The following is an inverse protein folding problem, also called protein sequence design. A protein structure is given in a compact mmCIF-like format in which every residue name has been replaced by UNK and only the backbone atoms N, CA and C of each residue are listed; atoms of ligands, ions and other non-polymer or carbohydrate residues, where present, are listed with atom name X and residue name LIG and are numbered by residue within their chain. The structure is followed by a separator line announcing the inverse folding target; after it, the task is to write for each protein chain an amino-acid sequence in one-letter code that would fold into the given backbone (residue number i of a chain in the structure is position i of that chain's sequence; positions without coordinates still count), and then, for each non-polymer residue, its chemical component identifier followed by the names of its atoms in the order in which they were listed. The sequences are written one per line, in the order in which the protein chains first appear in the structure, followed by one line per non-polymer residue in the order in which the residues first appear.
data_IF_256352920258
#
_entry.id   IF_256352920258
#
_cell.length_a   1.000
_cell.length_b   1.000
_cell.length_c   1.000
_cell.angle_alpha   90.00
_cell.angle_beta   90.00
_cell.angle_gamma   90.00
#
_symmetry.space_group_name_H-M   'P 1'
#
loop_
_entity.id
_entity.type
_entity.pdbx_description
1 polymer ?
#
# COMPACT_ATOMS: atom_id res chain seq x y z
N UNK A 1 30.74 -8.45 -57.36
CA UNK A 1 31.36 -7.21 -56.91
C UNK A 1 30.16 -6.18 -57.27
N UNK A 2 29.62 -5.66 -55.74
CA UNK A 2 29.81 -5.45 -54.43
C UNK A 2 28.48 -5.11 -54.06
N UNK A 3 28.27 -5.51 -52.66
CA UNK A 3 27.60 -4.71 -51.52
C UNK A 3 26.47 -3.94 -51.77
N UNK A 4 25.45 -4.39 -51.07
CA UNK A 4 24.43 -3.08 -49.98
C UNK A 4 23.68 -4.33 -49.47
N UNK A 5 24.64 -4.36 -47.81
CA UNK A 5 23.71 -4.00 -46.49
C UNK A 5 22.69 -2.82 -46.83
N UNK A 6 21.76 -3.04 -46.86
CA UNK A 6 21.19 -2.40 -45.46
C UNK A 6 19.75 -3.05 -44.74
N UNK A 7 20.10 -3.37 -44.00
CA UNK A 7 19.00 -3.62 -43.17
C UNK A 7 17.56 -2.69 -42.84
N UNK A 8 16.17 -3.56 -43.44
CA UNK A 8 15.55 -3.46 -42.45
C UNK A 8 14.98 -4.79 -42.04
N UNK A 9 14.75 -5.34 -41.02
CA UNK A 9 14.07 -5.83 -40.66
C UNK A 9 12.77 -4.79 -40.05
N UNK A 10 11.67 -4.54 -40.85
CA UNK A 10 10.21 -3.78 -40.01
C UNK A 10 9.87 -5.35 -38.87
N UNK A 11 10.06 -5.01 -38.11
CA UNK A 11 9.30 -5.59 -37.11
C UNK A 11 8.33 -5.46 -37.53
N UNK A 12 7.05 -6.06 -37.65
CA UNK A 12 6.02 -5.80 -37.49
C UNK A 12 5.45 -5.85 -36.06
N UNK A 13 5.89 -4.84 -35.42
CA UNK A 13 5.65 -4.71 -34.25
C UNK A 13 3.91 -5.06 -33.58
N UNK A 14 3.45 -6.03 -32.92
CA UNK A 14 2.11 -6.12 -32.71
C UNK A 14 2.02 -4.88 -32.39
N UNK A 15 0.57 -4.75 -32.99
CA UNK A 15 -0.24 -3.43 -32.19
C UNK A 15 -0.60 -3.81 -30.54
N UNK A 16 0.20 -3.51 -29.95
CA UNK A 16 -0.47 -3.88 -28.82
C UNK A 16 -1.64 -3.05 -28.17
N UNK A 17 -2.73 -3.78 -28.18
CA UNK A 17 -4.05 -3.06 -27.88
C UNK A 17 -3.95 -2.48 -26.56
N UNK A 18 -4.30 -0.90 -26.54
CA UNK A 18 -4.73 -0.79 -25.01
C UNK A 18 -5.32 -1.87 -23.90
N UNK A 19 -4.12 -2.53 -23.59
CA UNK A 19 -4.20 -3.43 -21.90
C UNK A 19 -5.10 -2.63 -20.53
N UNK A 20 -6.24 -2.88 -20.78
CA UNK A 20 -6.98 -1.86 -20.46
C UNK A 20 -6.96 -2.45 -18.96
N UNK A 21 -6.53 -1.98 -18.06
CA UNK A 21 -5.81 -1.61 -16.42
C UNK A 21 -7.16 -1.89 -15.63
N UNK A 22 -8.10 -1.64 -16.05
CA UNK A 22 -9.39 -1.20 -15.31
C UNK A 22 -9.99 -2.55 -14.77
N UNK A 23 -8.81 -3.42 -14.12
CA UNK A 23 -9.65 -4.84 -13.56
C UNK A 23 -9.49 -4.40 -12.24
N UNK A 24 -11.17 -4.68 -11.59
CA UNK A 24 -11.62 -4.75 -10.27
C UNK A 24 -11.34 -3.85 -9.40
N UNK A 25 -11.71 -2.91 -9.04
CA UNK A 25 -12.39 -2.00 -8.14
C UNK A 25 -13.32 -3.18 -7.97
N UNK A 26 -13.06 -4.04 -6.73
CA UNK A 26 -14.25 -4.64 -5.96
C UNK A 26 -14.47 -3.62 -5.33
N UNK A 27 -15.99 -3.16 -5.54
CA UNK A 27 -16.72 -2.15 -4.88
C UNK A 27 -16.82 -2.68 -3.83
N UNK A 28 -15.99 -2.97 -2.76
CA UNK A 28 -16.13 -3.12 -0.66
C UNK A 28 -16.16 -1.54 -0.49
N UNK A 29 -16.76 -1.21 -0.01
CA UNK A 29 -16.47 0.40 0.57
C UNK A 29 -15.41 0.13 1.99
N UNK A 30 -13.92 0.33 0.87
CA UNK A 30 -12.91 0.45 1.34
C UNK A 30 -12.04 1.79 2.24
N UNK A 31 -12.47 1.91 3.59
CA UNK A 31 -12.26 3.50 4.39
C UNK A 31 -10.84 3.15 4.32
N UNK A 32 -10.04 4.31 4.58
CA UNK A 32 -8.94 4.37 4.04
C UNK A 32 -8.62 5.62 5.45
N UNK A 33 -7.64 5.38 5.95
CA UNK A 33 -6.70 6.79 7.02
C UNK A 33 -5.89 6.78 6.90
N UNK A 34 -4.91 7.83 6.91
CA UNK A 34 -3.78 8.67 6.55
C UNK A 34 -3.28 9.30 7.53
N UNK A 35 -2.29 8.62 8.08
CA UNK A 35 -1.13 10.01 8.78
C UNK A 35 0.12 10.05 7.98
N UNK A 36 -0.12 11.72 8.24
CA UNK A 36 1.44 12.23 7.38
C UNK A 36 2.56 12.94 8.58
N UNK A 37 3.52 12.84 8.32
CA UNK A 37 4.49 13.71 8.55
C UNK A 37 4.43 12.92 10.34
N UNK A 38 4.79 11.92 10.53
CA UNK A 38 4.54 11.08 12.04
C UNK A 38 5.86 11.47 12.34
N UNK A 39 6.59 11.73 13.49
CA UNK A 39 7.82 11.91 14.20
C UNK A 39 8.23 10.45 14.47
N UNK A 40 7.90 9.55 13.93
CA UNK A 40 8.48 8.03 14.53
C UNK A 40 9.33 7.34 13.30
N UNK A 41 10.20 6.84 13.25
CA UNK A 41 11.14 6.18 12.50
C UNK A 41 9.99 5.13 12.13
N UNK A 42 10.45 5.01 10.84
CA UNK A 42 9.38 3.84 9.67
C UNK A 42 9.52 2.51 10.50
N UNK A 43 11.00 1.92 10.73
CA UNK A 43 11.30 0.61 11.14
C UNK A 43 10.59 0.70 12.13
N UNK A 44 10.33 1.57 12.85
CA UNK A 44 9.48 1.51 14.77
C UNK A 44 7.98 0.78 14.50
N UNK A 45 7.52 2.02 13.62
CA UNK A 45 5.97 1.92 13.62
C UNK A 45 5.63 0.41 13.00
N UNK A 46 6.33 -0.11 11.58
CA UNK A 46 6.44 -1.03 11.07
C UNK A 46 6.13 -2.22 12.01
N UNK A 47 6.94 -2.80 12.79
CA UNK A 47 6.78 -3.52 14.09
C UNK A 47 5.77 -3.56 14.94
N UNK A 48 5.20 -2.23 15.22
CA UNK A 48 3.29 -2.61 15.92
C UNK A 48 2.66 -2.69 14.63
N UNK A 49 2.59 -2.18 13.74
CA UNK A 49 1.55 -2.41 12.34
C UNK A 49 2.18 -4.39 12.62
N UNK A 50 3.05 -4.86 12.45
CA UNK A 50 2.61 -6.25 11.83
C UNK A 50 2.23 -6.66 13.54
N UNK A 51 2.58 -6.37 14.22
CA UNK A 51 1.88 -6.95 15.47
C UNK A 51 0.24 -6.72 15.59
N UNK A 52 -0.24 -5.66 15.35
CA UNK A 52 -2.01 -6.02 14.60
C UNK A 52 -2.55 -5.97 13.96
N UNK A 53 -1.66 -6.37 12.87
CA UNK A 53 -2.12 -7.00 11.48
C UNK A 53 -2.98 -8.29 11.42
N UNK A 54 -3.78 -8.08 10.67
CA UNK A 54 -5.18 -9.38 10.79
C UNK A 54 -5.80 -9.61 12.26
N UNK A 55 -5.82 -8.63 12.96
CA UNK A 55 -6.20 -8.82 14.16
C UNK A 55 -7.54 -8.16 13.85
N UNK A 56 -8.59 -8.27 15.18
CA UNK A 56 -9.85 -7.71 14.98
C UNK A 56 -9.37 -6.23 15.76
N UNK A 57 -10.38 -4.97 15.54
CA UNK A 57 -10.10 -3.60 15.91
C UNK A 57 -10.05 -3.57 17.93
N UNK A 58 -10.97 -4.01 18.01
CA UNK A 58 -11.10 -4.12 19.60
C UNK A 58 -9.71 -4.45 20.25
N UNK A 59 -9.42 -5.81 19.52
CA UNK A 59 -8.22 -6.96 20.37
C UNK A 59 -6.93 -5.52 20.05
N UNK A 60 -6.72 -4.68 19.01
CA UNK A 60 -5.58 -3.91 17.88
C UNK A 60 -5.38 -2.95 19.66
N UNK A 61 -6.86 -2.35 19.68
CA UNK A 61 -6.90 -0.83 20.36
C UNK A 61 -6.19 -1.37 22.07
N UNK A 62 -6.63 -2.78 22.40
CA UNK A 62 -6.21 -3.05 23.29
C UNK A 62 -4.43 -3.68 23.75
N UNK A 63 -4.02 -3.98 22.71
CA UNK A 63 -2.78 -4.41 22.79
C UNK A 63 -2.02 -2.92 22.57
N UNK A 64 -2.22 -2.53 22.05
CA UNK A 64 -1.87 -0.97 21.37
C UNK A 64 -1.30 -0.34 22.88
N UNK A 65 -2.87 -0.26 23.31
CA UNK A 65 -2.69 0.82 24.70
C UNK A 65 -2.06 0.18 25.95
N UNK A 66 -1.44 -0.69 26.23
CA UNK A 66 -0.65 -1.23 27.08
C UNK A 66 0.78 -1.64 26.50
N UNK A 67 1.30 -1.09 25.35
CA UNK A 67 2.61 -1.24 24.46
C UNK A 67 3.46 -0.80 25.09
N UNK A 68 3.79 -0.62 25.61
CA UNK A 68 4.88 0.32 26.25
C UNK A 68 6.22 0.84 24.87
N UNK A 69 5.80 1.67 23.74
CA UNK A 69 6.15 1.97 22.73
C UNK A 69 5.72 3.47 22.04
N UNK A 70 6.42 4.48 21.59
CA UNK A 70 5.99 5.31 21.14
C UNK A 70 5.51 5.64 19.87
N UNK A 71 5.78 4.01 19.31
CA UNK A 71 4.92 4.40 18.21
C UNK A 71 3.60 3.74 18.05
N UNK A 72 3.34 3.22 19.45
CA UNK A 72 2.07 2.52 19.83
C UNK A 72 0.99 4.06 19.93
N UNK A 73 1.35 5.04 20.01
CA UNK A 73 0.83 6.02 20.27
C UNK A 73 0.54 6.64 18.76
N UNK A 74 1.01 6.79 17.73
CA UNK A 74 1.04 7.47 16.59
C UNK A 74 -0.33 6.47 16.01
N UNK A 75 -0.13 5.00 15.93
CA UNK A 75 -0.82 3.80 15.10
C UNK A 75 -2.50 4.19 15.58
N UNK A 76 -2.54 3.94 17.54
CA UNK A 76 -3.43 4.12 18.17
C UNK A 76 -4.13 5.52 17.34
N UNK A 77 -3.86 6.59 17.43
CA UNK A 77 -4.50 7.65 16.62
C UNK A 77 -4.97 7.16 15.21
N UNK A 78 -4.26 6.94 14.56
CA UNK A 78 -4.80 6.49 13.24
C UNK A 78 -5.90 5.74 13.61
N UNK A 79 -5.90 4.17 13.85
CA UNK A 79 -7.12 3.66 14.07
C UNK A 79 -8.41 4.06 14.71
N UNK A 80 -8.07 5.06 15.70
CA UNK A 80 -9.55 5.57 16.14
C UNK A 80 -9.60 7.02 14.87
N UNK A 81 -9.04 7.48 14.25
CA UNK A 81 -9.43 8.25 12.49
C UNK A 81 -9.50 7.06 12.05
N UNK A 82 -9.45 6.16 11.86
CA UNK A 82 -10.12 4.77 10.86
C UNK A 82 -11.50 4.58 10.78
N UNK A 83 -11.99 4.64 12.27
CA UNK A 83 -12.83 4.15 13.05
C UNK A 83 -14.47 5.43 12.99
N UNK A 84 -13.74 6.91 13.31
CA UNK A 84 -14.31 7.49 13.14
C UNK A 84 -15.18 7.83 11.14
N UNK A 85 -14.05 7.41 10.38
CA UNK A 85 -14.45 7.41 9.22
C UNK A 85 -15.11 6.26 8.48
N UNK A 86 -15.24 5.53 9.32
CA UNK A 86 -15.95 3.89 8.95
C UNK A 86 -17.40 4.22 9.15
#
# INVERSE_FOLDING_TARGET
MVVKEQEQRQELKPNRAPVNRQGRRSDKMEIKARARYVKTAPRKIRLVCDLIRGKKLTEGIHQLTFLQKQAAYDVLNLLRSALANA
#
